data_IF_175856524310
#
_entry.id   IF_175856524310
#
_cell.length_a   1.000
_cell.length_b   1.000
_cell.length_c   1.000
_cell.angle_alpha   90.00
_cell.angle_beta   90.00
_cell.angle_gamma   90.00
#
_symmetry.space_group_name_H-M   'P 1'
#
loop_
_entity.id
_entity.type
_entity.pdbx_description
1 polymer ?
#
# COMPACT_ATOMS: atom_id res chain seq x y z
N UNK A 1 14.63 -1.00 -2.65
CA UNK A 1 13.56 -1.94 -2.63
C UNK A 1 11.77 -1.18 -2.94
N UNK A 2 11.04 -2.13 -3.51
CA UNK A 2 9.75 -1.74 -3.52
C UNK A 2 8.37 -2.12 -2.27
N UNK A 3 7.95 -1.05 -1.90
CA UNK A 3 7.02 -1.35 -0.61
C UNK A 3 4.82 -1.00 -1.13
N UNK A 4 4.37 -2.00 -0.63
CA UNK A 4 2.92 -1.73 -1.01
C UNK A 4 2.45 -1.52 0.64
N UNK A 5 1.57 -0.60 0.32
CA UNK A 5 1.22 -0.43 2.04
C UNK A 5 -0.66 0.08 1.68
N UNK A 6 -1.16 -0.73 2.61
CA UNK A 6 -2.52 0.21 2.76
C UNK A 6 -2.25 1.16 3.80
N UNK A 7 -2.82 2.68 3.64
CA UNK A 7 -2.86 3.65 4.72
C UNK A 7 -4.39 4.11 4.82
N UNK A 8 -4.56 4.46 5.80
CA UNK A 8 -5.92 5.54 6.52
C UNK A 8 -6.24 6.47 5.32
N UNK A 9 -7.32 6.65 5.28
CA UNK A 9 -7.39 7.67 3.73
C UNK A 9 -7.90 9.16 4.54
N UNK A 10 -7.34 9.01 5.58
CA UNK A 10 -7.82 10.51 6.93
C UNK A 10 -6.23 11.22 5.95
N UNK A 11 -6.11 12.25 7.04
CA UNK A 11 -4.68 13.01 6.42
C UNK A 11 -3.42 12.89 7.01
N UNK A 12 -3.00 11.56 8.03
CA UNK A 12 -2.23 10.92 8.47
C UNK A 12 -1.62 10.05 7.96
N UNK A 13 -2.41 8.93 7.14
CA UNK A 13 -1.98 8.02 6.22
C UNK A 13 -1.50 6.99 6.77
N UNK A 14 -2.09 6.97 8.15
CA UNK A 14 -1.55 5.77 9.34
C UNK A 14 -1.67 4.27 8.49
N UNK A 15 -0.82 3.30 8.71
CA UNK A 15 -0.61 2.00 8.14
C UNK A 15 -0.99 1.34 8.56
N UNK A 16 -1.90 0.53 7.70
CA UNK A 16 -2.94 -0.51 8.15
C UNK A 16 -1.99 -1.97 7.82
N UNK A 17 -1.28 -1.66 6.32
CA UNK A 17 -0.40 -2.85 6.06
C UNK A 17 0.20 -2.76 5.33
N UNK A 18 2.01 -3.74 5.45
CA UNK A 18 2.34 -2.93 4.89
C UNK A 18 3.20 -4.49 4.27
N UNK A 19 3.60 -4.87 2.73
CA UNK A 19 4.32 -5.95 2.09
C UNK A 19 5.64 -5.47 0.81
N UNK A 20 6.04 -6.18 0.63
CA UNK A 20 6.85 -6.48 -0.21
C UNK A 20 6.58 -6.32 -1.56
N UNK A 21 5.32 -7.13 -1.76
CA UNK A 21 4.26 -7.16 -3.07
C UNK A 21 2.90 -6.91 -3.11
N UNK A 22 2.37 -6.59 -4.32
CA UNK A 22 0.71 -6.47 -4.45
C UNK A 22 0.02 -7.62 -4.08
N UNK A 23 0.59 -8.42 -4.35
CA UNK A 23 -0.03 -9.78 -3.83
C UNK A 23 -0.20 -10.20 -2.74
N UNK A 24 0.65 -9.89 -1.49
CA UNK A 24 0.82 -10.78 -0.51
C UNK A 24 0.49 -9.33 0.08
N UNK A 25 -0.05 -8.12 0.24
CA UNK A 25 -0.71 -7.15 0.46
C UNK A 25 -2.23 -7.35 0.25
N UNK A 26 -2.46 -7.77 -0.94
CA UNK A 26 -3.62 -8.59 -1.45
C UNK A 26 -4.62 -9.26 -0.46
N UNK A 27 -3.65 -10.37 -0.35
CA UNK A 27 -3.93 -11.96 0.85
C UNK A 27 -4.29 -11.27 1.99
N UNK A 28 -2.96 -9.95 2.78
CA UNK A 28 -3.31 -9.51 3.97
C UNK A 28 -4.84 -8.71 4.03
N UNK A 29 -5.56 -8.30 2.77
CA UNK A 29 -6.22 -7.39 2.91
C UNK A 29 -7.56 -8.33 2.70
N UNK A 30 -7.52 -9.66 1.92
CA UNK A 30 -8.85 -10.55 1.77
C UNK A 30 -9.19 -9.38 0.26
N UNK A 31 -8.55 -9.46 -0.32
CA UNK A 31 -8.71 -9.00 -1.75
C UNK A 31 -7.31 -8.99 -3.11
N UNK A 32 -7.83 -8.82 -4.07
CA UNK A 32 -6.87 -8.99 -5.42
C UNK A 32 -6.29 -7.95 -5.69
N UNK A 33 -4.77 -8.55 -5.98
CA UNK A 33 -3.93 -7.42 -5.90
C UNK A 33 -4.26 -6.93 -6.99
N UNK A 34 -5.16 -7.10 -8.31
CA UNK A 34 -6.00 -6.59 -9.16
C UNK A 34 -6.62 -5.40 -9.08
N UNK A 35 -7.25 -5.30 -8.02
CA UNK A 35 -8.18 -4.51 -7.19
C UNK A 35 -7.68 -3.42 -6.16
N UNK A 36 -6.44 -3.87 -5.69
CA UNK A 36 -5.26 -2.78 -5.44
C UNK A 36 -4.95 -1.46 -6.58
N UNK A 37 -4.84 -2.38 -7.69
CA UNK A 37 -3.44 -1.16 -8.60
C UNK A 37 -4.86 -0.44 -9.13
N UNK A 38 -6.37 -1.28 -9.46
CA UNK A 38 -7.60 -0.68 -9.74
C UNK A 38 -7.61 0.64 -8.71
N UNK A 39 -7.68 0.45 -7.50
CA UNK A 39 -7.79 1.42 -6.44
C UNK A 39 -6.63 2.58 -6.35
N UNK A 40 -5.38 2.21 -6.91
CA UNK A 40 -4.41 3.19 -6.75
C UNK A 40 -4.50 4.68 -8.14
N UNK A 41 -4.95 3.77 -8.96
CA UNK A 41 -5.18 4.54 -10.46
C UNK A 41 -6.41 5.51 -10.23
N UNK A 42 -7.35 4.92 -9.41
CA UNK A 42 -8.64 5.89 -8.99
C UNK A 42 -8.26 6.93 -8.08
N UNK A 43 -7.64 6.76 -7.12
CA UNK A 43 -7.04 7.69 -6.33
C UNK A 43 -7.49 6.70 -4.64
N UNK A 44 -8.53 6.08 -4.88
CA UNK A 44 -9.07 5.44 -3.50
C UNK A 44 -9.88 4.05 -3.78
N UNK A 45 -10.19 3.76 -3.21
CA UNK A 45 -10.51 2.10 -3.00
C UNK A 45 -11.66 2.04 -2.72
N UNK A 46 -12.10 0.72 -2.76
CA UNK A 46 -13.44 0.15 -2.71
C UNK A 46 -14.20 0.66 -1.86
N UNK A 47 -13.23 0.64 -0.41
CA UNK A 47 -13.44 1.18 1.00
C UNK A 47 -13.32 2.30 0.90
N UNK A 48 -13.86 3.43 1.12
CA UNK A 48 -13.85 4.85 0.84
C UNK A 48 -12.91 5.45 3.19
N UNK A 49 -12.10 4.07 3.29
CA UNK A 49 -11.84 4.07 4.64
C UNK A 49 -10.30 4.12 3.77
N UNK A 50 -9.67 3.62 3.14
CA UNK A 50 -8.52 3.06 2.96
C UNK A 50 -7.63 3.83 1.59
N UNK A 51 -6.85 4.24 1.38
CA UNK A 51 -6.06 4.51 0.32
C UNK A 51 -4.62 3.72 0.21
N UNK A 52 -4.55 2.86 -1.02
CA UNK A 52 -3.55 2.31 -1.43
C UNK A 52 -1.80 3.32 -2.03
N UNK A 53 -0.63 2.81 -1.58
CA UNK A 53 0.79 3.38 -1.80
C UNK A 53 1.77 2.38 -2.30
N UNK A 54 2.14 2.87 -3.32
CA UNK A 54 3.59 1.90 -4.30
C UNK A 54 4.69 3.00 -3.60
N UNK A 55 5.83 2.85 -2.51
CA UNK A 55 6.66 3.36 -2.04
C UNK A 55 8.00 2.70 -2.63
N UNK A 56 8.20 3.67 -3.55
CA UNK A 56 10.28 3.01 -4.09
C UNK A 56 11.27 3.49 -2.99
N UNK A 57 11.71 2.69 -2.00
CA UNK A 57 12.89 3.03 -1.53
C UNK A 57 13.71 2.42 -1.65
N UNK A 58 15.17 3.77 -1.72
CA UNK A 58 16.53 3.93 -2.06
C UNK A 58 17.02 3.29 -0.81
N UNK A 59 17.97 2.48 -0.84
CA UNK A 59 19.03 1.66 0.61
C UNK A 59 19.88 2.78 0.42
N UNK A 60 19.62 4.00 1.63
CA UNK A 60 20.41 4.12 1.94
C UNK A 60 21.56 3.24 3.01
N UNK A 61 22.66 3.01 2.71
CA UNK A 61 23.47 2.18 3.73
C UNK A 61 23.38 3.49 4.97
N UNK A 62 22.64 2.75 5.83
CA UNK A 62 23.12 3.53 7.43
C UNK A 62 24.05 2.12 7.97
N UNK A 63 24.95 3.68 7.99
CA UNK A 63 26.09 3.37 8.85
C UNK A 63 26.38 3.43 9.99
N UNK A 64 25.85 2.43 10.61
CA UNK A 64 25.64 2.42 12.21
C UNK A 64 27.29 2.76 12.58
#
# INVERSE_FOLDING_TARGET
>A
MTLWMAVTADKYELPIAVADTGLELGRMLGISSSAITHAMKRGYGKRHTQRYLKVELQEEETTL
#
